data_IF_658644776098
#
_entry.id   IF_658644776098
#
_cell.length_a   1.000
_cell.length_b   1.000
_cell.length_c   1.000
_cell.angle_alpha   90.00
_cell.angle_beta   90.00
_cell.angle_gamma   90.00
#
_symmetry.space_group_name_H-M   'P 1'
#
loop_
_entity.id
_entity.type
_entity.pdbx_description
1 polymer ?
#
# COMPACT_ATOMS: atom_id res chain seq x y z
N UNK A 1 4.34 54.06 -15.09
CA UNK A 1 5.62 53.19 -14.91
C UNK A 1 5.76 52.55 -13.73
N UNK A 2 4.46 51.72 -13.28
CA UNK A 2 4.48 51.15 -12.01
C UNK A 2 4.72 49.40 -12.53
N UNK A 3 3.90 49.29 -13.42
CA UNK A 3 2.95 47.93 -13.76
C UNK A 3 4.25 47.28 -14.23
N UNK A 4 5.49 47.59 -15.08
CA UNK A 4 6.73 47.06 -15.38
C UNK A 4 7.54 46.50 -14.50
N UNK A 5 7.49 47.59 -13.29
CA UNK A 5 8.31 47.02 -12.08
C UNK A 5 7.90 46.10 -11.31
N UNK A 6 6.41 45.98 -11.01
CA UNK A 6 5.90 44.78 -10.38
C UNK A 6 6.05 43.60 -10.77
N UNK A 7 6.34 43.65 -12.13
CA UNK A 7 6.10 42.45 -12.86
C UNK A 7 7.83 41.40 -13.21
N UNK A 8 8.59 42.63 -13.12
CA UNK A 8 10.02 42.03 -12.91
C UNK A 8 10.67 42.02 -11.45
N UNK A 9 9.68 42.67 -10.26
CA UNK A 9 10.07 42.08 -9.15
C UNK A 9 9.53 40.65 -8.98
N UNK A 10 8.16 40.19 -9.28
CA UNK A 10 7.53 38.99 -9.69
C UNK A 10 8.40 38.26 -9.64
N UNK A 11 9.19 38.54 -11.00
CA UNK A 11 10.12 37.73 -12.13
C UNK A 11 11.38 37.06 -11.37
N UNK A 12 11.81 38.06 -10.58
CA UNK A 12 13.01 38.27 -9.84
C UNK A 12 12.77 37.47 -8.83
N UNK A 13 11.53 37.53 -7.70
CA UNK A 13 11.46 36.61 -7.07
C UNK A 13 11.00 34.79 -6.84
N UNK A 14 10.38 34.84 -7.92
CA UNK A 14 9.95 33.43 -8.88
C UNK A 14 11.23 32.75 -8.92
N UNK A 15 12.36 33.85 -9.77
CA UNK A 15 13.91 33.33 -10.21
C UNK A 15 14.79 33.15 -8.95
N UNK A 16 14.59 33.35 -8.23
CA UNK A 16 15.40 33.94 -7.28
C UNK A 16 15.22 32.46 -6.02
N UNK A 17 13.93 32.08 -6.04
CA UNK A 17 13.14 31.27 -5.07
C UNK A 17 13.71 29.55 -5.91
N UNK A 18 13.50 30.00 -7.42
CA UNK A 18 13.78 28.81 -8.33
C UNK A 18 15.19 28.74 -8.02
N UNK A 19 16.32 29.74 -7.89
CA UNK A 19 17.27 29.14 -8.02
C UNK A 19 18.22 28.92 -6.57
N UNK A 20 16.99 29.19 -5.33
CA UNK A 20 17.50 28.68 -3.69
C UNK A 20 17.37 27.09 -4.16
N UNK A 21 15.74 27.28 -4.41
CA UNK A 21 15.36 25.67 -4.80
C UNK A 21 16.23 24.77 -5.12
N UNK A 22 17.20 24.68 -6.06
CA UNK A 22 17.92 24.46 -6.94
C UNK A 22 19.12 23.99 -6.23
N UNK A 23 19.87 25.05 -5.27
CA UNK A 23 20.96 24.45 -4.79
C UNK A 23 20.44 24.26 -3.15
N UNK A 24 19.83 23.22 -3.10
CA UNK A 24 19.48 22.41 -1.69
C UNK A 24 20.45 21.14 -1.49
N UNK A 25 21.54 21.70 -0.33
CA UNK A 25 22.27 20.67 0.44
C UNK A 25 21.85 19.60 0.79
N UNK A 26 20.26 19.22 0.59
CA UNK A 26 19.17 18.56 1.40
C UNK A 26 18.96 17.58 0.76
N UNK A 27 19.14 17.28 -0.44
CA UNK A 27 18.86 15.98 -1.72
C UNK A 27 19.33 15.03 -1.18
N UNK A 28 18.41 13.68 -1.09
CA UNK A 28 18.88 12.86 -1.73
C UNK A 28 19.02 12.27 -2.64
N UNK A 29 19.89 11.64 -3.60
CA UNK A 29 19.47 11.02 -5.22
C UNK A 29 18.98 12.42 -5.97
N UNK A 30 19.37 13.26 -5.95
CA UNK A 30 18.09 14.65 -6.50
C UNK A 30 16.74 15.02 -6.20
N UNK A 31 16.08 14.23 -4.63
CA UNK A 31 14.89 14.77 -4.28
C UNK A 31 14.52 15.38 -3.15
N UNK A 32 14.13 15.97 -2.48
CA UNK A 32 13.66 16.74 -1.46
C UNK A 32 12.77 15.45 -0.54
N UNK A 33 13.25 15.56 0.84
CA UNK A 33 12.39 15.22 1.37
C UNK A 33 10.63 14.65 1.10
N UNK A 34 9.95 15.28 0.98
CA UNK A 34 9.03 15.87 0.69
C UNK A 34 8.59 14.77 -1.14
N UNK A 35 9.29 14.93 -2.04
CA UNK A 35 9.40 14.48 -3.12
C UNK A 35 9.50 13.03 -2.83
N UNK A 36 10.78 12.37 -1.95
CA UNK A 36 10.65 11.00 -1.78
C UNK A 36 9.58 10.29 -0.95
N UNK A 37 8.79 10.98 -0.41
CA UNK A 37 7.08 10.61 -0.22
C UNK A 37 6.50 9.80 -1.28
N UNK A 38 6.32 10.44 -2.48
CA UNK A 38 5.96 9.76 -3.66
C UNK A 38 7.17 8.49 -4.27
N UNK A 39 8.05 9.40 -4.33
CA UNK A 39 9.35 8.32 -5.53
C UNK A 39 9.32 6.96 -4.44
N UNK A 40 9.93 7.19 -3.06
CA UNK A 40 10.24 5.58 -2.60
C UNK A 40 8.95 4.59 -2.60
N UNK A 41 7.89 5.04 -2.46
CA UNK A 41 6.88 4.05 -2.26
C UNK A 41 6.36 3.05 -3.53
N UNK A 42 6.75 4.04 -4.69
CA UNK A 42 6.57 3.95 -6.52
C UNK A 42 7.88 2.66 -6.71
N UNK A 43 8.77 3.12 -6.13
CA UNK A 43 10.00 2.22 -5.96
C UNK A 43 10.36 0.58 -5.52
N UNK A 44 9.62 0.90 -4.46
CA UNK A 44 9.42 -0.07 -3.80
C UNK A 44 8.27 -1.19 -4.06
N UNK A 45 7.43 -0.40 -4.86
CA UNK A 45 6.24 -1.61 -5.57
C UNK A 45 6.48 -1.92 -6.75
N UNK A 46 7.79 -1.56 -7.42
CA UNK A 46 8.12 -2.27 -9.09
C UNK A 46 9.28 -3.06 -8.06
N UNK A 47 10.26 -2.73 -7.39
CA UNK A 47 11.12 -3.92 -6.69
C UNK A 47 10.42 -5.10 -6.38
N UNK A 48 9.22 -5.02 -5.09
CA UNK A 48 8.75 -6.14 -4.68
C UNK A 48 7.56 -6.75 -5.60
N UNK A 49 7.44 -5.83 -6.48
CA UNK A 49 5.99 -6.59 -7.77
C UNK A 49 7.06 -7.58 -8.62
N UNK A 50 8.37 -7.31 -9.21
CA UNK A 50 9.31 -7.56 -9.76
C UNK A 50 9.95 -9.08 -8.88
N UNK A 51 10.31 -9.00 -7.36
CA UNK A 51 10.36 -10.24 -6.63
C UNK A 51 9.82 -11.46 -6.97
N UNK A 52 8.24 -10.45 -6.38
CA UNK A 52 7.08 -12.28 -6.43
C UNK A 52 7.29 -12.51 -8.12
N UNK A 53 7.37 -11.37 -8.70
CA UNK A 53 7.15 -12.02 -10.30
C UNK A 53 8.51 -12.96 -11.05
N UNK A 54 9.70 -12.66 -10.31
CA UNK A 54 10.98 -13.79 -10.31
C UNK A 54 10.57 -15.08 -9.74
N UNK A 55 9.98 -14.83 -8.67
CA UNK A 55 9.17 -16.39 -7.99
C UNK A 55 8.51 -16.58 -9.38
N UNK A 56 7.30 -16.59 -9.20
CA UNK A 56 6.37 -17.23 -10.43
C UNK A 56 7.40 -17.61 -11.67
N UNK A 57 8.18 -16.95 -11.90
CA UNK A 57 8.44 -17.34 -13.39
C UNK A 57 10.03 -18.28 -13.37
N UNK A 58 10.45 -18.23 -12.15
CA UNK A 58 11.47 -19.38 -11.82
C UNK A 58 10.71 -20.85 -11.40
N UNK A 59 9.51 -20.77 -10.79
CA UNK A 59 9.03 -21.70 -10.02
C UNK A 59 9.45 -21.67 -8.48
N UNK A 60 10.10 -20.70 -8.12
CA UNK A 60 10.36 -20.86 -7.13
C UNK A 60 9.34 -20.82 -5.64
N UNK A 61 9.40 -21.40 -4.70
CA UNK A 61 8.65 -21.93 -3.58
C UNK A 61 6.89 -22.04 -4.00
N UNK A 62 6.64 -23.35 -4.96
CA UNK A 62 5.62 -23.13 -5.51
C UNK A 62 4.68 -23.68 -4.36
N UNK A 63 5.06 -24.37 -3.61
CA UNK A 63 3.94 -24.91 -2.43
C UNK A 63 3.59 -23.60 -1.46
N UNK A 64 4.01 -22.43 -1.68
CA UNK A 64 3.33 -21.04 -1.06
C UNK A 64 2.52 -20.53 -1.97
N UNK A 65 2.06 -20.61 -3.42
CA UNK A 65 1.28 -20.17 -4.35
C UNK A 65 -0.02 -20.27 -3.47
N UNK A 66 -1.28 -19.39 -3.51
CA UNK A 66 -2.53 -19.20 -3.61
C UNK A 66 -3.02 -19.73 -4.66
N UNK A 67 -2.56 -19.46 -5.93
CA UNK A 67 -3.54 -20.61 -7.23
C UNK A 67 -2.74 -20.56 -8.09
N UNK A 68 -3.23 -22.02 -8.70
CA UNK A 68 -1.74 -22.07 -9.90
C UNK A 68 -1.98 -20.67 -11.21
N UNK A 69 -0.51 -21.06 -11.60
CA UNK A 69 -0.52 -19.66 -12.69
C UNK A 69 -1.33 -19.86 -13.91
N UNK A 70 -1.99 -20.90 -13.83
CA UNK A 70 -2.96 -20.92 -15.09
C UNK A 70 -4.15 -20.56 -14.55
N UNK A 71 -4.41 -20.76 -13.98
CA UNK A 71 -5.54 -19.90 -13.72
C UNK A 71 -5.37 -18.30 -13.38
N UNK A 72 -4.80 -17.87 -13.03
CA UNK A 72 -4.43 -16.28 -13.28
C UNK A 72 -4.68 -16.12 -14.49
N UNK A 73 -3.90 -17.09 -15.79
CA UNK A 73 -3.80 -16.62 -17.34
C UNK A 73 -5.30 -16.60 -17.62
N UNK A 74 -6.30 -17.36 -17.01
CA UNK A 74 -7.93 -18.13 -17.70
C UNK A 74 -8.70 -17.07 -16.96
N UNK A 75 -8.17 -16.69 -15.96
CA UNK A 75 -9.46 -16.30 -15.23
C UNK A 75 -9.52 -14.44 -15.36
N UNK A 76 -8.62 -14.16 -15.14
CA UNK A 76 -8.21 -12.78 -15.13
C UNK A 76 -8.73 -11.85 -17.08
N UNK A 77 -9.36 -11.05 -16.47
CA UNK A 77 -9.67 -10.18 -17.83
C UNK A 77 -8.80 -9.74 -18.68
N UNK A 78 -7.81 -8.34 -18.33
CA UNK A 78 -7.15 -7.55 -19.07
C UNK A 78 -6.03 -8.35 -19.08
N UNK A 79 -5.16 -8.05 -20.15
CA UNK A 79 -3.53 -8.28 -20.77
C UNK A 79 -2.74 -7.98 -19.41
N UNK A 80 -1.48 -8.96 -19.20
CA UNK A 80 -0.60 -8.49 -18.60
C UNK A 80 0.01 -7.10 -18.86
N UNK A 81 0.18 -6.42 -20.11
CA UNK A 81 0.81 -6.00 -20.44
C UNK A 81 -0.12 -4.10 -20.74
N UNK A 82 -2.22 -5.13 -20.51
CA UNK A 82 -2.42 -3.32 -20.50
C UNK A 82 -2.55 -3.09 -19.09
N UNK A 83 -2.21 -4.22 -17.98
CA UNK A 83 -2.03 -3.55 -16.95
C UNK A 83 -0.91 -3.19 -16.69
N UNK A 84 0.06 -3.77 -16.54
CA UNK A 84 1.30 -2.44 -16.54
C UNK A 84 1.61 -1.11 -17.24
N UNK A 85 0.95 -1.08 -18.34
CA UNK A 85 0.43 0.35 -18.67
C UNK A 85 0.02 1.42 -17.93
N UNK A 86 -1.56 0.56 -17.28
CA UNK A 86 -2.34 1.46 -16.37
C UNK A 86 -1.61 1.94 -15.40
N UNK A 87 -0.66 0.72 -14.94
CA UNK A 87 -0.40 0.89 -13.34
C UNK A 87 1.01 2.19 -13.56
N UNK A 88 1.74 1.81 -15.05
CA UNK A 88 2.86 2.79 -15.38
C UNK A 88 2.12 4.37 -15.59
N UNK A 89 1.19 4.64 -16.19
CA UNK A 89 -0.01 5.70 -15.95
C UNK A 89 -0.10 6.40 -14.82
N UNK A 90 -0.60 5.14 -13.80
CA UNK A 90 -1.15 5.80 -12.46
C UNK A 90 0.21 6.25 -11.72
N UNK A 91 1.47 5.60 -11.61
CA UNK A 91 2.28 6.08 -11.25
C UNK A 91 3.08 7.25 -11.72
N UNK A 92 2.66 7.57 -13.08
CA UNK A 92 3.38 8.79 -13.36
C UNK A 92 2.57 10.46 -12.54
N UNK A 93 0.82 9.72 -12.86
CA UNK A 93 0.34 10.67 -12.37
C UNK A 93 0.45 10.88 -10.63
N UNK A 94 0.49 9.63 -9.98
CA UNK A 94 1.21 9.97 -8.60
C UNK A 94 2.24 10.84 -8.36
N UNK A 95 3.28 10.63 -8.67
CA UNK A 95 4.54 11.01 -9.01
C UNK A 95 3.84 12.72 -9.54
N UNK A 96 3.78 12.97 -10.75
CA UNK A 96 3.02 14.51 -10.78
C UNK A 96 2.19 14.92 -9.63
N UNK A 97 1.46 14.70 -8.97
CA UNK A 97 0.33 14.84 -8.39
C UNK A 97 1.42 15.21 -6.76
N UNK A 98 2.38 14.86 -6.36
CA UNK A 98 2.96 14.29 -4.83
C UNK A 98 3.99 15.55 -5.28
N UNK A 99 4.52 16.04 -6.59
CA UNK A 99 5.45 16.67 -6.59
C UNK A 99 4.91 18.32 -6.58
N UNK A 100 3.50 18.38 -7.05
CA UNK A 100 2.63 19.08 -6.82
C UNK A 100 2.29 19.58 -5.67
N UNK A 101 2.01 18.39 -4.54
CA UNK A 101 1.61 19.14 -3.47
C UNK A 101 2.97 19.46 -2.53
N UNK A 102 4.35 19.30 -3.08
CA UNK A 102 5.52 19.55 -2.56
C UNK A 102 5.61 20.98 -2.84
N UNK A 103 5.12 21.20 -4.20
CA UNK A 103 4.85 22.85 -4.69
C UNK A 103 4.23 23.78 -4.28
N UNK A 104 3.04 23.29 -3.65
CA UNK A 104 1.95 24.17 -2.70
C UNK A 104 2.19 23.86 -1.32
N UNK A 105 3.40 23.40 -1.06
CA UNK A 105 3.18 23.52 0.54
C UNK A 105 2.47 22.87 1.02
N UNK A 106 1.43 21.64 0.71
CA UNK A 106 0.23 21.10 1.31
C UNK A 106 1.20 19.87 1.57
N UNK A 107 1.66 19.56 3.19
CA UNK A 107 1.76 18.54 3.98
C UNK A 107 2.69 18.50 4.57
N UNK A 108 3.93 19.71 4.61
CA UNK A 108 4.86 20.33 5.66
C UNK A 108 4.53 19.82 6.97
N UNK A 109 3.65 19.29 7.62
CA UNK A 109 3.32 18.62 8.45
C UNK A 109 4.13 17.89 9.44
N UNK A 110 4.28 18.09 10.78
CA UNK A 110 4.71 17.22 11.33
C UNK A 110 6.31 17.04 12.21
N UNK A 111 6.94 17.50 11.34
CA UNK A 111 8.49 17.67 11.83
C UNK A 111 8.45 18.37 13.23
N UNK A 112 8.12 19.57 13.35
CA UNK A 112 8.14 19.93 14.42
C UNK A 112 7.09 19.17 15.68
N UNK A 113 6.83 18.48 15.52
CA UNK A 113 5.28 17.80 16.40
C UNK A 113 6.63 16.32 16.94
N UNK A 114 6.86 15.26 15.92
CA UNK A 114 8.05 14.78 16.44
C UNK A 114 9.69 14.88 17.03
N UNK A 115 9.39 16.23 16.39
CA UNK A 115 11.19 17.18 17.18
C UNK A 115 10.88 17.25 18.50
N UNK A 116 9.49 18.11 18.95
CA UNK A 116 8.64 18.58 20.44
C UNK A 116 9.43 17.16 20.90
N UNK A 117 7.72 16.24 20.65
CA UNK A 117 7.79 15.16 21.28
C UNK A 117 9.27 14.03 21.90
N UNK A 118 10.33 14.43 20.55
CA UNK A 118 11.45 13.86 21.34
C UNK A 118 12.33 14.53 22.06
N UNK A 119 12.44 15.71 22.32
CA UNK A 119 12.53 16.62 22.82
C UNK A 119 12.09 16.66 24.42
N UNK A 120 10.85 15.90 24.71
CA UNK A 120 10.09 16.15 25.90
C UNK A 120 10.54 14.58 26.20
N UNK A 121 10.48 13.55 25.24
CA UNK A 121 10.81 12.17 26.08
C UNK A 121 12.75 12.48 26.22
N UNK A 122 13.29 13.15 25.76
CA UNK A 122 14.99 13.01 25.72
C UNK A 122 15.09 13.97 27.42
N UNK A 123 14.04 15.08 27.63
CA UNK A 123 14.73 15.80 28.39
C UNK A 123 14.08 15.44 29.85
N UNK A 124 12.81 14.29 30.07
CA UNK A 124 12.65 13.90 31.00
C UNK A 124 13.73 12.94 31.22
N UNK A 125 14.52 12.16 30.24
CA UNK A 125 15.23 10.76 30.28
C UNK A 125 16.45 11.09 29.64
N UNK A 126 17.08 12.21 29.97
CA UNK A 126 18.32 12.49 29.12
C UNK A 126 19.80 11.60 29.22
N UNK A 127 19.87 11.64 28.29
CA UNK A 127 21.57 9.72 27.84
C UNK A 127 22.26 10.36 28.57
N UNK A 128 22.57 11.35 29.51
CA UNK A 128 23.79 11.72 29.80
C UNK A 128 23.96 10.40 31.28
N UNK A 129 24.86 9.63 30.96
CA UNK A 129 26.35 9.24 31.76
C UNK A 129 27.58 9.56 30.56
N UNK A 130 28.40 10.39 31.39
CA UNK A 130 29.50 10.46 30.39
C UNK A 130 30.88 9.56 29.91
N UNK A 131 30.09 8.60 30.93
CA UNK A 131 31.04 7.42 30.57
C UNK A 131 31.00 6.21 29.44
N UNK A 132 31.72 5.94 28.12
CA UNK A 132 31.33 5.16 27.44
C UNK A 132 32.14 3.85 28.12
N UNK A 133 32.40 3.38 29.15
CA UNK A 133 33.41 2.48 29.60
C UNK A 133 32.81 1.76 30.78
N UNK A 134 31.55 2.17 31.28
CA UNK A 134 30.74 1.08 32.33
C UNK A 134 30.00 0.98 31.42
N UNK A 135 29.71 -0.43 32.15
CA UNK A 135 28.59 -1.73 31.62
C UNK A 135 28.02 -1.51 32.60
N UNK A 136 27.48 -0.40 33.69
CA UNK A 136 26.57 -0.42 35.14
C UNK A 136 25.37 -0.62 34.20
N UNK A 137 24.64 -0.82 35.12
CA UNK A 137 22.99 -1.61 34.61
C UNK A 137 22.22 0.11 34.79
N UNK A 138 22.47 0.68 36.22
CA UNK A 138 21.62 2.31 35.96
C UNK A 138 22.17 2.86 34.68
N UNK A 139 23.42 2.51 34.29
CA UNK A 139 23.49 3.70 32.70
C UNK A 139 23.14 3.20 31.65
N UNK A 140 23.47 1.61 31.59
CA UNK A 140 22.35 0.59 30.47
C UNK A 140 20.88 1.10 30.39
N UNK A 141 20.25 1.10 32.06
CA UNK A 141 19.07 1.60 31.94
C UNK A 141 18.91 3.08 31.58
N UNK A 142 19.83 3.95 31.73
CA UNK A 142 19.43 5.73 31.39
C UNK A 142 19.65 5.38 29.64
N UNK A 143 20.27 4.37 28.73
CA UNK A 143 20.37 4.88 27.65
C UNK A 143 19.23 3.62 26.49
N UNK A 144 18.74 2.42 26.91
CA UNK A 144 17.75 1.56 27.11
C UNK A 144 16.46 2.15 26.81
N UNK A 145 16.22 2.94 27.99
CA UNK A 145 14.39 3.04 28.76
C UNK A 145 14.04 4.13 27.58
N UNK A 146 14.93 5.62 27.56
CA UNK A 146 14.43 6.51 26.82
C UNK A 146 13.99 6.03 24.66
N UNK A 147 15.18 5.21 24.88
CA UNK A 147 15.12 4.64 23.03
C UNK A 147 14.23 3.59 23.04
N UNK A 148 13.51 3.21 24.15
CA UNK A 148 12.74 2.16 23.86
C UNK A 148 11.39 2.97 23.87
N UNK A 149 11.06 4.15 24.80
CA UNK A 149 9.97 5.23 24.78
C UNK A 149 9.75 5.32 23.49
N UNK A 150 11.21 6.35 23.08
CA UNK A 150 11.01 6.83 21.38
C UNK A 150 10.45 5.56 20.84
N UNK A 151 11.09 4.98 20.42
CA UNK A 151 10.76 3.64 19.49
C UNK A 151 9.60 3.45 19.53
N UNK A 152 8.51 3.01 20.80
CA UNK A 152 7.63 2.96 20.57
C UNK A 152 6.43 3.89 20.86
N UNK A 153 6.80 5.54 20.83
CA UNK A 153 6.22 6.53 20.45
C UNK A 153 6.27 6.51 19.00
N UNK A 154 7.08 6.12 18.48
CA UNK A 154 7.34 6.67 17.30
C UNK A 154 6.26 4.90 16.34
N UNK A 155 6.14 3.98 16.56
CA UNK A 155 5.65 2.96 16.15
C UNK A 155 4.38 3.19 16.17
N UNK A 156 3.84 3.84 17.57
CA UNK A 156 2.51 4.35 17.52
C UNK A 156 1.90 4.77 17.27
N UNK A 157 2.86 5.93 16.52
CA UNK A 157 2.35 7.38 15.62
C UNK A 157 2.01 6.13 14.11
N UNK A 158 2.64 5.87 13.96
CA UNK A 158 3.38 4.77 12.75
C UNK A 158 1.79 3.99 12.77
N UNK A 159 1.15 3.09 13.70
CA UNK A 159 0.12 2.38 14.23
C UNK A 159 -1.27 3.23 13.71
N UNK A 160 -1.32 4.09 14.58
CA UNK A 160 -2.28 5.66 13.91
C UNK A 160 -2.59 6.19 12.89
N UNK A 161 -1.67 5.77 12.26
CA UNK A 161 -1.63 6.75 10.49
C UNK A 161 -2.19 5.69 9.80
N UNK A 162 -1.59 4.40 9.95
CA UNK A 162 -2.31 3.34 9.51
C UNK A 162 -3.35 2.75 9.57
N UNK A 163 -4.25 3.01 11.08
CA UNK A 163 -5.42 3.07 11.63
C UNK A 163 -6.42 4.00 10.50
N UNK A 164 -5.51 4.96 10.76
CA UNK A 164 -6.42 6.36 9.98
C UNK A 164 -6.11 5.82 8.07
N UNK A 165 -5.59 5.28 7.44
CA UNK A 165 -5.33 4.76 6.32
C UNK A 165 -6.22 3.83 5.89
N UNK A 166 -6.40 2.37 6.95
CA UNK A 166 -7.34 1.52 6.73
C UNK A 166 -8.71 1.86 7.21
N UNK A 167 -9.47 2.63 7.76
CA UNK A 167 -10.55 3.37 8.14
C UNK A 167 -10.60 4.29 6.93
N UNK A 168 -10.08 4.51 6.26
CA UNK A 168 -10.48 5.51 5.03
C UNK A 168 -10.60 4.97 3.74
N UNK A 169 -9.43 3.88 3.58
CA UNK A 169 -9.85 2.58 2.54
C UNK A 169 -11.13 1.63 2.48
N UNK A 170 -11.51 1.58 3.85
CA UNK A 170 -12.23 0.30 4.02
C UNK A 170 -13.53 0.94 3.82
N UNK A 171 -13.74 2.32 4.39
CA UNK A 171 -15.15 3.13 3.97
C UNK A 171 -15.52 3.20 2.44
N UNK A 172 -14.13 3.89 1.67
CA UNK A 172 -14.09 4.15 0.03
C UNK A 172 -14.58 2.60 -0.29
N UNK A 173 -13.98 1.36 -0.47
CA UNK A 173 -13.93 -0.01 -0.60
C UNK A 173 -15.46 -0.24 -0.30
N UNK A 174 -15.81 -0.58 0.90
CA UNK A 174 -17.01 -0.67 1.41
C UNK A 174 -18.18 0.14 0.15
N UNK A 175 -18.13 0.80 0.03
CA UNK A 175 -19.23 1.82 -0.55
C UNK A 175 -18.90 2.01 -2.15
N UNK A 176 -18.15 1.52 -1.90
CA UNK A 176 -17.64 0.75 -3.39
C UNK A 176 -18.47 -0.52 -3.97
N UNK A 177 -18.68 -1.34 -3.05
CA UNK A 177 -19.74 -2.46 -3.17
C UNK A 177 -20.63 -2.07 -2.95
N UNK A 178 -21.26 -0.97 -1.98
CA UNK A 178 -22.82 -0.80 -1.71
C UNK A 178 -23.02 0.20 -3.24
N UNK A 179 -22.67 1.09 -3.51
CA UNK A 179 -23.28 1.98 -5.07
C UNK A 179 -22.56 1.47 -5.72
N UNK A 180 -23.61 0.95 -6.52
CA UNK A 180 -23.89 0.30 -7.72
C UNK A 180 -23.39 1.31 -9.20
N UNK A 181 -23.34 2.20 -8.78
CA UNK A 181 -22.53 3.03 -9.80
C UNK A 181 -20.80 3.38 -9.73
N UNK A 182 -20.49 3.59 -8.73
CA UNK A 182 -19.12 3.37 -8.17
C UNK A 182 -18.66 2.29 -8.21
N UNK A 183 -19.09 0.98 -8.06
CA UNK A 183 -18.30 -0.19 -8.65
C UNK A 183 -18.77 -0.49 -9.81
N UNK A 184 -19.43 0.01 -10.97
CA UNK A 184 -19.22 -0.14 -12.09
C UNK A 184 -18.57 0.71 -12.85
N UNK A 185 -18.41 1.43 -12.40
CA UNK A 185 -17.39 3.04 -12.90
C UNK A 185 -16.10 3.26 -12.40
N UNK A 186 -15.94 2.47 -10.93
CA UNK A 186 -14.78 2.83 -10.75
C UNK A 186 -14.00 1.76 -9.86
N UNK A 187 -14.75 0.78 -9.28
CA UNK A 187 -14.01 -0.20 -8.85
C UNK A 187 -13.76 -1.85 -9.68
N UNK A 188 -14.57 -1.82 -10.27
CA UNK A 188 -15.08 -3.27 -11.07
C UNK A 188 -13.88 -3.21 -12.19
N UNK A 189 -13.16 -2.22 -12.14
CA UNK A 189 -11.56 -2.61 -12.91
C UNK A 189 -10.53 -3.27 -12.26
N UNK A 190 -10.65 -2.47 -11.17
CA UNK A 190 -9.86 -3.83 -10.04
C UNK A 190 -9.95 -5.30 -9.72
N UNK A 191 -11.28 -5.68 -9.87
CA UNK A 191 -12.16 -6.60 -9.78
C UNK A 191 -11.81 -7.48 -11.44
N UNK A 192 -11.48 -6.86 -12.40
CA UNK A 192 -11.37 -7.76 -13.38
C UNK A 192 -9.93 -8.65 -13.61
N UNK A 193 -9.09 -8.21 -12.57
CA UNK A 193 -8.27 -8.81 -11.56
C UNK A 193 -8.60 -9.98 -10.94
N UNK A 194 -9.35 -11.20 -11.13
CA UNK A 194 -9.84 -12.31 -10.42
C UNK A 194 -9.08 -13.05 -9.73
N UNK A 195 -8.13 -13.25 -10.03
CA UNK A 195 -6.67 -14.05 -9.65
C UNK A 195 -5.44 -13.02 -9.20
N UNK A 196 -5.46 -12.44 -8.16
CA UNK A 196 -4.27 -11.51 -7.56
C UNK A 196 -3.13 -11.55 -8.36
N UNK A 197 -2.14 -11.14 -9.07
CA UNK A 197 -0.77 -11.39 -8.95
C UNK A 197 0.06 -9.93 -8.99
N UNK A 198 0.98 -9.72 -8.41
CA UNK A 198 2.52 -8.86 -7.50
C UNK A 198 1.94 -7.35 -8.62
N UNK A 199 2.35 -7.07 -9.52
CA UNK A 199 1.97 -6.04 -10.43
C UNK A 199 0.77 -5.19 -10.45
N UNK A 200 -0.95 -6.51 -10.40
CA UNK A 200 -1.86 -5.79 -10.46
C UNK A 200 -2.38 -5.14 -9.06
N UNK A 201 -1.58 -4.87 -8.19
CA UNK A 201 -1.90 -4.42 -7.07
C UNK A 201 -2.46 -3.31 -7.28
N UNK A 202 -2.13 -2.34 -8.19
CA UNK A 202 -2.29 -1.03 -8.11
C UNK A 202 -3.62 -1.03 -9.86
N UNK A 203 -3.98 -2.33 -10.19
CA UNK A 203 -4.50 -2.10 -11.48
C UNK A 203 -5.89 -1.46 -10.71
N UNK A 204 -6.19 -0.57 -11.12
CA UNK A 204 -7.75 0.12 -10.47
C UNK A 204 -8.31 1.09 -11.49
N UNK A 205 -8.80 2.40 -11.33
CA UNK A 205 -8.86 3.48 -12.13
C UNK A 205 -8.36 4.47 -12.10
N UNK A 206 -8.59 5.64 -12.12
CA UNK A 206 -7.49 6.64 -11.65
C UNK A 206 -7.91 7.25 -10.62
N UNK A 207 -9.76 7.60 -10.46
CA UNK A 207 -10.25 7.49 -9.35
C UNK A 207 -10.39 7.46 -7.96
N UNK A 208 -9.80 5.25 -8.54
CA UNK A 208 -10.12 4.83 -7.16
C UNK A 208 -8.34 4.80 -6.45
N UNK A 209 -7.43 5.21 -7.40
CA UNK A 209 -6.56 5.41 -6.84
C UNK A 209 -5.84 6.68 -6.51
N UNK A 210 -7.16 7.67 -7.02
CA UNK A 210 -7.02 9.41 -6.08
C UNK A 210 -7.39 8.80 -4.65
N UNK A 211 -8.79 8.28 -4.67
CA UNK A 211 -9.54 8.22 -3.43
C UNK A 211 -9.31 7.38 -1.96
N UNK A 212 -8.65 5.88 -2.75
CA UNK A 212 -7.98 4.86 -1.93
C UNK A 212 -6.72 4.92 -1.45
N UNK A 213 -5.82 5.13 -2.56
CA UNK A 213 -4.46 5.14 -2.57
C UNK A 213 -3.84 6.59 -1.87
N UNK A 214 -3.88 7.87 -2.58
CA UNK A 214 -3.60 9.17 -2.16
C UNK A 214 -3.86 9.63 -1.51
N UNK A 215 -5.21 9.57 -1.05
CA UNK A 215 -6.37 10.58 -0.21
C UNK A 215 -6.21 10.14 0.97
N UNK A 216 -6.04 8.67 1.45
CA UNK A 216 -6.05 8.11 2.82
C UNK A 216 -4.44 8.30 3.24
N UNK A 217 -3.10 8.55 2.44
CA UNK A 217 -2.78 8.58 3.03
C UNK A 217 -2.10 10.25 3.31
N UNK A 218 -2.39 11.09 2.80
CA UNK A 218 -2.96 12.63 2.72
C UNK A 218 -2.83 12.86 3.80
N UNK A 219 -4.34 11.99 4.14
CA UNK A 219 -5.27 12.18 5.76
C UNK A 219 -4.55 11.45 6.41
N UNK A 220 -3.85 10.69 6.54
CA UNK A 220 -3.19 10.36 7.55
C UNK A 220 -1.72 10.88 7.92
N UNK A 221 -0.65 11.37 7.23
CA UNK A 221 0.04 12.26 6.80
C UNK A 221 0.04 13.58 8.06
N UNK A 222 -1.34 13.83 7.55
CA UNK A 222 -2.11 15.19 7.92
C UNK A 222 -2.44 15.20 9.47
N UNK A 223 -3.62 14.37 8.96
CA UNK A 223 -4.05 13.55 10.73
C UNK A 223 -3.68 13.45 12.29
N UNK A 224 -2.41 12.71 11.61
CA UNK A 224 -1.15 12.19 12.41
C UNK A 224 -0.28 13.22 12.92
N UNK A 225 -0.50 13.85 11.71
CA UNK A 225 1.01 15.25 11.84
C UNK A 225 2.59 14.27 11.59
N UNK A 226 2.61 13.52 10.64
CA UNK A 226 3.49 12.49 10.48
C UNK A 226 4.62 13.39 9.57
N UNK A 227 5.81 13.68 10.15
CA UNK A 227 7.19 14.18 9.14
C UNK A 227 7.27 12.87 7.95
N UNK A 228 7.60 14.18 6.47
CA UNK A 228 8.02 13.45 5.20
C UNK A 228 8.97 11.93 5.47
N UNK A 229 9.70 11.93 6.82
CA UNK A 229 10.22 10.92 7.21
C UNK A 229 9.38 9.73 7.69
N UNK A 230 8.44 10.05 8.74
CA UNK A 230 7.24 8.97 9.33
C UNK A 230 6.88 8.57 7.96
N UNK A 231 6.40 9.61 7.04
CA UNK A 231 5.41 9.12 5.57
C UNK A 231 5.97 8.06 4.76
N UNK A 232 7.29 8.53 4.62
CA UNK A 232 8.43 7.83 3.50
C UNK A 232 7.97 5.99 4.45
N UNK A 233 8.08 6.11 5.34
CA UNK A 233 8.06 4.71 6.28
C UNK A 233 6.73 3.98 5.68
N UNK A 234 5.96 4.50 6.33
CA UNK A 234 3.90 4.55 6.40
C UNK A 234 3.68 4.23 4.95
N UNK A 235 3.99 4.98 3.64
CA UNK A 235 3.75 4.56 2.51
C UNK A 235 4.71 3.68 1.79
N UNK A 236 5.36 3.42 2.14
CA UNK A 236 6.99 2.60 1.60
C UNK A 236 5.71 0.93 2.08
N UNK A 237 5.44 0.36 3.51
CA UNK A 237 4.92 -0.30 4.63
C UNK A 237 3.92 -0.57 3.34
N UNK A 238 2.97 0.23 3.33
CA UNK A 238 1.60 0.04 2.75
C UNK A 238 1.46 -0.17 1.61
N UNK A 239 2.53 -0.54 0.55
CA UNK A 239 2.65 0.28 -1.07
C UNK A 239 2.93 -1.60 -0.92
N UNK A 240 4.29 -2.38 -0.44
CA UNK A 240 4.99 -3.17 0.23
C UNK A 240 3.98 -4.18 0.17
N UNK A 241 3.29 -4.26 0.79
CA UNK A 241 3.02 -4.76 1.85
C UNK A 241 0.95 -5.04 0.82
N UNK A 242 0.12 -3.97 0.40
CA UNK A 242 -0.56 -3.97 -1.03
C UNK A 242 0.00 -5.36 -1.91
N UNK A 243 1.33 -5.36 -2.50
CA UNK A 243 2.02 -5.59 -3.66
C UNK A 243 1.73 -7.44 -2.44
N UNK A 244 2.34 -7.78 -1.54
CA UNK A 244 2.01 -9.02 -0.74
C UNK A 244 0.54 -9.48 -0.86
N UNK A 245 -0.40 -8.90 -0.85
CA UNK A 245 -1.58 -9.15 -0.34
C UNK A 245 -2.01 -9.13 -1.67
N UNK A 246 -1.60 -8.61 -2.64
CA UNK A 246 -1.91 -9.38 -4.47
C UNK A 246 -0.86 -10.18 -4.97
N UNK A 247 0.00 -10.54 -4.35
CA UNK A 247 1.37 -11.37 -4.90
C UNK A 247 1.31 -12.84 -5.59
N UNK A 248 -0.36 -13.25 -5.32
CA UNK A 248 0.05 -14.94 -5.10
C UNK A 248 0.36 -16.06 -4.51
N UNK A 249 1.18 -15.42 -3.48
CA UNK A 249 1.92 -15.96 -2.44
C UNK A 249 1.49 -16.03 -1.32
N UNK A 250 1.76 -16.83 -0.46
CA UNK A 250 1.45 -16.82 1.59
C UNK A 250 3.35 -17.01 1.13
N UNK A 251 4.16 -16.66 1.80
CA UNK A 251 5.26 -16.88 2.19
C UNK A 251 5.06 -16.89 3.61
N UNK A 252 6.06 -17.68 4.41
CA UNK A 252 5.96 -18.05 5.82
C UNK A 252 7.00 -16.73 6.04
N UNK A 253 7.84 -16.95 5.85
CA UNK A 253 8.94 -15.35 6.32
C UNK A 253 8.46 -13.83 6.30
N UNK A 254 7.72 -13.82 4.96
CA UNK A 254 7.56 -12.25 4.56
C UNK A 254 7.27 -11.59 5.67
N UNK A 255 7.63 -10.73 6.08
CA UNK A 255 7.21 -9.64 7.08
C UNK A 255 5.58 -9.47 6.83
N UNK A 256 5.49 -9.31 5.75
CA UNK A 256 4.20 -8.44 5.56
C UNK A 256 2.97 -9.68 5.40
N UNK A 257 3.05 -11.32 5.03
CA UNK A 257 2.33 -12.17 5.67
C UNK A 257 2.76 -12.54 7.30
N UNK A 258 3.41 -12.36 7.80
CA UNK A 258 3.83 -12.03 9.55
C UNK A 258 2.53 -11.24 10.13
N UNK A 259 2.73 -10.24 9.40
CA UNK A 259 1.98 -8.88 9.55
C UNK A 259 0.33 -9.49 9.60
N UNK A 260 -0.26 -9.79 8.67
CA UNK A 260 -0.82 -10.32 8.01
C UNK A 260 -1.82 -11.47 8.69
N UNK A 261 -1.04 -12.09 9.24
CA UNK A 261 -1.44 -13.54 9.88
C UNK A 261 -1.61 -12.75 11.69
N UNK A 262 -0.97 -11.61 11.67
CA UNK A 262 -1.55 -11.23 13.48
C UNK A 262 -2.58 -10.18 13.00
N UNK A 263 -2.78 -9.61 12.93
CA UNK A 263 -3.92 -8.77 12.33
C UNK A 263 -5.03 -9.30 11.67
N UNK A 264 -4.95 -10.60 11.30
CA UNK A 264 -6.21 -11.24 9.79
C UNK A 264 -6.07 -10.74 8.71
N UNK A 265 -5.65 -9.73 8.47
CA UNK A 265 -5.54 -8.92 7.09
C UNK A 265 -3.82 -9.69 6.02
N UNK A 266 -4.11 -11.42 6.21
CA UNK A 266 -2.90 -11.82 4.42
C UNK A 266 -3.45 -11.77 3.15
N UNK A 267 -2.75 -11.94 2.49
CA UNK A 267 -3.13 -12.31 1.32
C UNK A 267 -4.20 -13.16 1.03
N UNK A 268 -4.84 -13.95 1.48
CA UNK A 268 -5.67 -15.21 1.62
C UNK A 268 -7.04 -14.63 1.84
N UNK A 269 -6.78 -13.57 2.34
CA UNK A 269 -7.82 -12.87 2.87
C UNK A 269 -8.52 -11.64 2.04
N UNK A 270 -7.50 -11.15 1.14
CA UNK A 270 -7.76 -10.48 0.06
C UNK A 270 -8.20 -10.90 -1.22
N UNK A 271 -7.40 -12.15 -1.75
CA UNK A 271 -7.19 -13.35 -2.36
C UNK A 271 -8.66 -13.75 -2.42
N UNK A 272 -9.92 -14.37 -1.22
CA UNK A 272 -11.10 -14.64 -1.07
C UNK A 272 -11.83 -12.62 -1.81
N UNK A 273 -11.41 -11.76 -1.55
CA UNK A 273 -11.72 -10.57 -2.12
C UNK A 273 -12.49 -10.33 -3.22
N UNK A 274 -11.22 -11.16 -4.07
CA UNK A 274 -11.01 -11.05 -5.76
C UNK A 274 -12.00 -12.05 -6.40
N UNK A 275 -12.54 -13.18 -5.52
CA UNK A 275 -13.13 -14.23 -6.21
C UNK A 275 -14.85 -13.76 -5.72
N UNK A 276 -15.85 -13.74 -7.20
CA UNK A 276 -17.26 -13.47 -7.80
C UNK A 276 -17.94 -13.89 -5.81
N UNK A 277 -17.54 -15.41 -5.47
CA UNK A 277 -18.54 -15.54 -4.37
C UNK A 277 -17.81 -15.11 -3.30
N UNK A 278 -16.27 -14.24 -2.70
CA UNK A 278 -16.16 -13.19 -1.61
C UNK A 278 -15.89 -11.94 -1.90
N UNK A 279 -16.53 -11.56 -2.70
CA UNK A 279 -16.56 -10.13 -3.20
C UNK A 279 -17.58 -8.86 -2.22
N UNK A 280 -18.34 -10.18 -1.87
CA UNK A 280 -18.94 -8.85 -1.12
C UNK A 280 -18.30 -9.45 0.73
N UNK A 281 -17.30 -9.66 0.95
CA UNK A 281 -16.98 -9.42 2.12
C UNK A 281 -14.97 -9.55 2.26
N UNK A 282 -14.27 -9.14 3.31
CA UNK A 282 -13.08 -9.23 3.44
C UNK A 282 -12.26 -7.46 2.53
N UNK A 283 -12.82 -6.10 3.00
CA UNK A 283 -13.14 -4.93 2.51
C UNK A 283 -11.68 -4.36 3.03
N UNK A 284 -11.31 -5.23 3.97
CA UNK A 284 -10.24 -4.16 4.92
C UNK A 284 -8.58 -4.69 4.50
N UNK A 285 -8.12 -4.10 4.38
CA UNK A 285 -6.78 -4.24 3.76
C UNK A 285 -5.14 -4.60 5.07
N UNK A 286 -5.08 -4.07 5.91
CA UNK A 286 -4.11 -4.00 7.41
C UNK A 286 -4.64 -4.46 8.46
N UNK A 287 -6.08 -4.42 8.74
CA UNK A 287 -6.68 -4.63 9.85
C UNK A 287 -7.80 -5.32 9.36
N UNK A 288 -8.36 -6.31 10.59
CA UNK A 288 -9.64 -6.88 10.40
C UNK A 288 -10.85 -5.95 11.37
N UNK A 289 -10.70 -4.84 11.86
CA UNK A 289 -11.36 -4.58 12.91
C UNK A 289 -12.64 -3.97 11.83
N UNK A 290 -13.15 -3.24 11.05
CA UNK A 290 -14.20 -2.81 9.90
C UNK A 290 -14.97 -3.85 9.84
N UNK A 291 -14.19 -4.78 9.04
CA UNK A 291 -15.34 -6.02 8.50
C UNK A 291 -15.79 -6.88 9.66
N UNK A 292 -15.38 -6.92 10.57
CA UNK A 292 -15.92 -7.52 11.90
C UNK A 292 -16.83 -6.54 12.06
N UNK A 293 -16.50 -5.33 12.71
CA UNK A 293 -18.18 -4.37 12.81
C UNK A 293 -19.01 -4.04 12.03
N UNK A 294 -18.72 -4.66 10.45
CA UNK A 294 -19.69 -4.14 9.88
C UNK A 294 -20.44 -5.56 9.28
N UNK A 295 -20.14 -6.62 9.77
CA UNK A 295 -20.18 -7.68 9.66
C UNK A 295 -20.06 -8.06 8.22
N UNK A 296 -19.02 -7.67 7.32
CA UNK A 296 -18.44 -7.98 6.00
C UNK A 296 -17.37 -9.40 6.27
N UNK A 297 -16.62 -9.84 7.17
CA UNK A 297 -15.72 -10.82 7.55
C UNK A 297 -16.21 -12.12 6.32
N UNK A 298 -15.67 -12.88 5.51
CA UNK A 298 -15.88 -14.12 5.38
C UNK A 298 -16.13 -15.32 6.26
N UNK A 299 -16.61 -16.04 6.16
CA UNK A 299 -16.93 -16.75 7.03
C UNK A 299 -17.86 -18.13 6.47
N UNK A 300 -17.51 -18.05 5.31
CA UNK A 300 -17.48 -19.70 4.63
C UNK A 300 -16.53 -20.78 4.61
N UNK A 301 -17.17 -21.86 4.20
CA UNK A 301 -15.55 -23.16 3.92
C UNK A 301 -15.21 -23.09 2.97
N UNK A 302 -15.40 -22.14 2.00
CA UNK A 302 -14.89 -21.99 0.54
C UNK A 302 -13.49 -21.50 0.57
N UNK A 303 -12.44 -21.83 0.02
CA UNK A 303 -11.06 -21.81 -0.32
C UNK A 303 -10.51 -21.30 -1.45
N UNK A 304 -9.45 -20.16 -1.69
CA UNK A 304 -8.97 -20.02 -3.28
C UNK A 304 -8.61 -21.68 -4.22
N UNK A 305 -8.87 -22.39 -2.74
CA UNK A 305 -8.59 -24.37 -3.88
C UNK A 305 -9.61 -24.77 -4.25
N UNK A 306 -10.46 -24.10 -3.93
CA UNK A 306 -12.04 -24.70 -4.15
C UNK A 306 -12.46 -24.73 -5.57
N UNK A 307 -13.10 -25.94 -6.20
CA UNK A 307 -13.16 -25.86 -7.72
C UNK A 307 -14.38 -25.02 -7.38
N UNK A 308 -15.05 -24.58 -8.56
CA UNK A 308 -15.58 -23.67 -9.20
C UNK A 308 -17.01 -23.89 -8.90
N UNK A 309 -18.08 -23.88 -8.62
CA UNK A 309 -19.49 -24.42 -7.92
C UNK A 309 -20.29 -24.50 -9.73
N UNK A 310 -20.86 -25.42 -9.80
CA UNK A 310 -21.92 -25.86 -10.97
C UNK A 310 -22.47 -24.52 -11.35
N UNK A 311 -22.98 -24.12 -10.56
CA UNK A 311 -23.58 -22.80 -11.27
C UNK A 311 -22.29 -21.63 -11.90
N UNK A 312 -21.85 -21.57 -11.15
CA UNK A 312 -20.27 -20.87 -11.76
C UNK A 312 -20.00 -21.46 -13.16
N UNK A 313 -19.69 -22.49 -13.41
CA UNK A 313 -19.51 -23.23 -14.43
C UNK A 313 -20.70 -23.28 -15.36
N UNK A 314 -21.70 -23.29 -15.30
CA UNK A 314 -23.14 -23.02 -15.92
C UNK A 314 -22.92 -21.60 -16.83
N UNK A 315 -22.53 -20.65 -15.84
CA UNK A 315 -22.63 -19.44 -16.11
C UNK A 315 -20.96 -18.94 -17.13
N UNK A 316 -20.31 -19.95 -17.23
CA UNK A 316 -19.31 -18.98 -18.34
C UNK A 316 -19.76 -19.15 -19.46
N UNK A 317 -19.17 -18.83 -20.47
CA UNK A 317 -18.62 -19.16 -22.06
C UNK A 317 -18.83 -20.33 -22.34
N UNK A 318 -19.62 -20.99 -23.18
CA UNK A 318 -19.24 -22.15 -23.67
C UNK A 318 -18.00 -23.19 -24.25
N UNK A 319 -17.29 -22.34 -24.58
CA UNK A 319 -16.06 -22.45 -25.15
C UNK A 319 -15.30 -23.14 -23.84
N UNK A 320 -15.15 -21.97 -22.90
CA UNK A 320 -14.42 -21.98 -21.78
C UNK A 320 -15.20 -23.25 -20.39
N UNK A 321 -16.71 -23.52 -20.90
CA UNK A 321 -17.16 -24.54 -19.86
C UNK A 321 -16.97 -25.84 -20.42
N UNK A 322 -16.70 -25.75 -22.21
CA UNK A 322 -16.23 -27.13 -22.72
C UNK A 322 -14.26 -27.74 -22.02
N UNK A 323 -13.93 -26.90 -22.36
CA UNK A 323 -12.49 -26.78 -22.16
C UNK A 323 -12.16 -27.26 -20.06
N UNK A 324 -13.11 -26.60 -19.38
CA UNK A 324 -13.25 -27.07 -18.50
C UNK A 324 -13.24 -28.89 -17.79
N UNK A 325 -14.77 -28.61 -18.63
CA UNK A 325 -15.35 -29.93 -18.31
C UNK A 325 -14.45 -31.06 -18.97
N UNK A 326 -13.20 -31.31 -19.80
CA UNK A 326 -12.86 -31.91 -20.87
C UNK A 326 -11.55 -32.40 -19.65
N UNK A 327 -11.40 -31.21 -18.81
CA UNK A 327 -9.54 -31.10 -17.49
C UNK A 327 -10.06 -32.52 -17.08
N UNK A 328 -11.76 -32.18 -16.30
CA UNK A 328 -12.65 -32.58 -15.20
C UNK A 328 -12.15 -34.00 -15.47
N UNK A 329 -12.88 -34.48 -16.82
CA UNK A 329 -12.94 -35.98 -17.14
C UNK A 329 -11.52 -36.67 -17.15
N UNK A 330 -10.20 -35.96 -17.80
CA UNK A 330 -8.98 -35.93 -17.80
C UNK A 330 -8.40 -36.65 -16.50
N UNK A 331 -8.71 -36.16 -16.02
CA UNK A 331 -8.54 -36.09 -14.47
C UNK A 331 -9.23 -37.53 -13.38
N UNK A 332 -10.15 -37.57 -14.00
CA UNK A 332 -10.87 -38.86 -13.28
C UNK A 332 -10.82 -39.98 -14.10
N UNK A 333 -10.15 -39.71 -15.68
CA UNK A 333 -9.68 -41.27 -15.88
C UNK A 333 -8.44 -41.59 -15.45
N UNK A 334 -7.44 -40.79 -14.99
CA UNK A 334 -6.33 -40.73 -14.33
C UNK A 334 -6.33 -41.33 -13.30
#
# INVERSE_FOLDING_TARGET
>A
MSSAHEVTGLLQSVVTSLQDRIRRPDLYFGFNEAQLTAVIPISSYWLTATFYELLDYFDIFAQYRLQPTEEERRRNVPSRAHVIKTVLTLHACQLLLGFVVDWLEIGEAGNETAARWAKQILNHYPPHHPSTDSWNADILLQRIIPTVIYGAFLLGRQLLALAVIDTWVFWFHFTSHKVQWIYRNIHSIHHEIYTPYAYGALYNSLTESFFSDIMSCVLAQTIVGLSNREAIFLFTFATMKQVDDHSGYALPWSPFSIYGRFTGAHGVYHGIHHQKWGMKSNMENYFTFWDRFMATKYLGTRTLHSPPSKAEVDSWPSQRRAEYLAQLKEQKDQ
#
